data_IF_199399201924
#
_entry.id   IF_199399201924
#
_cell.length_a   1.000
_cell.length_b   1.000
_cell.length_c   1.000
_cell.angle_alpha   90.00
_cell.angle_beta   90.00
_cell.angle_gamma   90.00
#
_symmetry.space_group_name_H-M   'P 1'
#
loop_
_entity.id
_entity.type
_entity.pdbx_description
1 polymer ?
#
# COMPACT_ATOMS: atom_id res chain seq x y z
N UNK A 1 9.23 -30.35 -54.62
CA UNK A 1 9.71 -29.12 -53.96
C UNK A 1 8.69 -27.74 -53.95
N UNK A 2 8.07 -27.37 -53.10
CA UNK A 2 7.23 -26.60 -53.02
C UNK A 2 7.49 -25.58 -51.63
N UNK A 3 8.58 -24.51 -51.51
CA UNK A 3 9.14 -23.48 -50.75
C UNK A 3 7.68 -23.01 -49.85
N UNK A 4 7.99 -23.19 -48.82
CA UNK A 4 7.38 -22.45 -47.55
C UNK A 4 7.14 -21.20 -47.65
N UNK A 5 5.71 -21.19 -47.02
CA UNK A 5 5.14 -19.68 -47.35
C UNK A 5 5.00 -19.54 -45.74
N UNK A 6 5.23 -18.65 -45.01
CA UNK A 6 4.94 -19.25 -43.79
C UNK A 6 5.61 -18.05 -42.64
N UNK A 7 6.75 -17.30 -42.84
CA UNK A 7 7.34 -16.55 -41.63
C UNK A 7 6.64 -15.17 -41.63
N UNK A 8 5.58 -14.35 -42.31
CA UNK A 8 5.63 -13.34 -42.22
C UNK A 8 4.45 -12.48 -41.78
N UNK A 9 3.60 -13.62 -41.43
CA UNK A 9 2.31 -13.55 -40.74
C UNK A 9 2.42 -13.28 -39.08
N UNK A 10 3.06 -14.25 -38.92
CA UNK A 10 3.71 -14.55 -37.08
C UNK A 10 4.55 -13.17 -36.80
N UNK A 11 4.99 -12.23 -37.40
CA UNK A 11 5.62 -11.13 -36.80
C UNK A 11 5.33 -10.11 -36.50
N UNK A 12 4.27 -10.00 -37.30
CA UNK A 12 3.24 -8.59 -37.30
C UNK A 12 1.97 -8.76 -36.38
N UNK A 13 2.05 -9.90 -36.04
CA UNK A 13 0.74 -10.04 -34.71
C UNK A 13 1.66 -9.23 -33.50
N UNK A 14 2.77 -10.32 -33.70
CA UNK A 14 4.03 -10.05 -32.18
C UNK A 14 3.82 -8.51 -32.17
N UNK A 15 4.36 -7.28 -33.15
CA UNK A 15 4.46 -6.03 -32.82
C UNK A 15 3.08 -5.42 -32.17
N UNK A 16 2.30 -5.70 -32.44
CA UNK A 16 0.83 -5.07 -32.73
C UNK A 16 0.79 -5.45 -31.04
N UNK A 17 0.86 -6.62 -30.44
CA UNK A 17 0.62 -6.72 -29.17
C UNK A 17 1.74 -5.88 -28.25
N UNK A 18 3.20 -5.62 -28.43
CA UNK A 18 3.78 -4.82 -27.86
C UNK A 18 3.38 -3.60 -27.62
N UNK A 19 2.99 -2.96 -28.79
CA UNK A 19 2.53 -1.92 -28.71
C UNK A 19 1.22 -1.13 -28.08
N UNK A 20 0.29 -2.66 -27.19
CA UNK A 20 -0.72 -2.92 -27.02
C UNK A 20 -1.01 -2.75 -24.95
N UNK A 21 0.94 -2.75 -24.86
CA UNK A 21 0.90 -3.06 -23.71
C UNK A 21 1.25 -1.62 -23.16
N UNK A 22 0.22 -1.13 -22.88
CA UNK A 22 0.03 0.43 -21.93
C UNK A 22 1.00 0.63 -21.04
N UNK A 23 1.47 1.66 -20.50
CA UNK A 23 2.53 1.65 -19.52
C UNK A 23 1.34 1.13 -17.93
N UNK A 24 1.77 0.12 -17.68
CA UNK A 24 1.59 -0.47 -16.50
C UNK A 24 2.16 0.15 -15.19
N UNK A 25 1.88 1.11 -14.70
CA UNK A 25 2.40 2.25 -13.57
C UNK A 25 2.41 0.56 -12.48
N UNK A 26 3.53 0.21 -11.78
CA UNK A 26 3.81 -0.76 -10.67
C UNK A 26 3.25 0.61 -9.23
N UNK A 27 1.50 0.23 -8.97
CA UNK A 27 1.21 0.55 -8.21
C UNK A 27 0.88 -0.13 -6.80
N UNK A 28 1.21 0.76 -5.66
CA UNK A 28 1.15 0.14 -4.15
C UNK A 28 -0.03 -0.50 -4.39
N UNK A 29 0.03 -1.80 -4.03
CA UNK A 29 -1.13 -2.23 -3.40
C UNK A 29 -1.62 -2.48 -1.53
N UNK A 30 -2.67 -2.34 -1.66
CA UNK A 30 -3.72 -2.23 -0.70
C UNK A 30 -3.40 -3.40 0.27
N UNK A 31 -3.09 -4.55 -0.11
CA UNK A 31 -2.37 -5.87 0.58
C UNK A 31 -1.14 -5.81 1.15
N UNK A 32 -0.29 -5.07 0.60
CA UNK A 32 1.26 -4.54 1.06
C UNK A 32 0.85 -3.65 1.96
N UNK A 33 0.20 -2.69 2.10
CA UNK A 33 -0.05 -1.39 3.09
C UNK A 33 -0.50 -2.19 4.18
N UNK A 34 -1.56 -3.17 3.95
CA UNK A 34 -2.16 -3.63 5.09
C UNK A 34 -1.33 -4.61 6.02
N UNK A 35 -0.25 -5.42 5.57
CA UNK A 35 0.82 -6.25 5.41
C UNK A 35 1.89 -5.55 6.16
N UNK A 36 2.51 -4.28 5.44
CA UNK A 36 3.28 -3.58 6.50
C UNK A 36 2.74 -3.14 7.51
N UNK A 37 1.50 -2.68 8.05
CA UNK A 37 0.72 -2.37 9.35
C UNK A 37 0.35 -2.95 10.53
N UNK A 38 0.71 -4.61 9.86
CA UNK A 38 0.54 -5.46 10.66
C UNK A 38 1.50 -5.69 11.54
N UNK A 39 2.91 -5.49 10.73
CA UNK A 39 4.47 -5.88 11.11
C UNK A 39 4.69 -4.66 11.95
N UNK A 40 4.35 -3.43 11.66
CA UNK A 40 5.05 -2.31 12.31
C UNK A 40 4.67 -1.56 12.98
N UNK A 41 3.10 -2.33 13.68
CA UNK A 41 2.58 -1.23 14.26
C UNK A 41 1.52 -2.31 15.41
N UNK A 42 1.27 -2.07 16.43
CA UNK A 42 -0.20 -2.75 17.47
C UNK A 42 -1.41 -2.32 16.73
N UNK A 43 -1.37 -1.63 15.78
CA UNK A 43 -2.93 -1.36 15.15
C UNK A 43 -3.73 -2.60 14.89
N UNK A 44 -3.37 -3.53 14.44
CA UNK A 44 -4.94 -4.31 14.38
C UNK A 44 -5.60 -4.37 13.29
N UNK A 45 -5.21 -3.93 12.16
CA UNK A 45 -5.94 -3.54 10.97
C UNK A 45 -7.04 -4.18 10.81
N UNK A 46 -8.17 -3.01 10.79
CA UNK A 46 -9.87 -3.77 10.10
C UNK A 46 -10.42 -3.11 8.84
N UNK A 47 -9.89 -2.37 8.66
CA UNK A 47 -10.25 -1.79 7.21
C UNK A 47 -9.23 -0.47 6.93
N UNK A 48 -8.98 -0.31 5.46
CA UNK A 48 -8.01 0.16 4.47
C UNK A 48 -8.23 0.80 3.67
N UNK A 49 -8.22 2.59 3.57
CA UNK A 49 -8.56 3.27 2.24
C UNK A 49 -7.74 4.29 1.81
N UNK A 50 -7.66 3.68 0.75
CA UNK A 50 -7.00 4.68 -0.03
C UNK A 50 -7.49 5.98 -0.39
N UNK A 51 -6.81 7.07 -0.08
CA UNK A 51 -6.88 8.19 -0.49
C UNK A 51 -6.59 9.46 -1.73
N UNK A 52 -7.11 9.78 -2.40
CA UNK A 52 -6.54 10.34 -3.83
C UNK A 52 -6.02 11.57 -3.49
N UNK A 53 -4.60 11.47 -4.18
CA UNK A 53 -4.07 12.56 -3.59
C UNK A 53 -4.18 13.79 -4.49
N UNK A 54 -3.94 15.09 -3.48
CA UNK A 54 -3.86 16.27 -4.88
C UNK A 54 -2.82 16.57 -5.17
N UNK A 55 -2.85 17.28 -6.28
CA UNK A 55 -1.69 17.59 -7.29
C UNK A 55 -0.60 18.02 -7.02
N UNK A 56 0.69 16.74 -6.63
CA UNK A 56 1.68 17.20 -6.08
C UNK A 56 2.12 16.35 -4.41
N UNK A 57 0.75 15.76 -4.11
CA UNK A 57 0.94 15.01 -3.16
C UNK A 57 1.18 13.59 -3.18
N UNK A 58 1.85 13.29 -2.16
CA UNK A 58 2.58 11.49 -1.88
C UNK A 58 1.02 10.66 -1.76
N UNK A 59 1.40 9.59 -2.44
CA UNK A 59 -0.08 8.88 -2.15
C UNK A 59 -0.10 8.45 -0.40
N UNK A 60 -1.68 8.49 0.10
CA UNK A 60 -1.66 8.31 1.42
C UNK A 60 -2.82 6.98 1.68
N UNK A 61 -2.81 6.31 2.75
CA UNK A 61 -3.91 5.21 2.81
C UNK A 61 -4.54 6.07 4.17
N UNK A 62 -5.48 5.17 4.78
CA UNK A 62 -6.27 5.46 6.04
C UNK A 62 -6.45 4.44 6.60
N UNK A 63 -6.04 3.57 7.48
CA UNK A 63 -6.45 2.54 8.41
C UNK A 63 -7.47 2.74 9.37
N UNK A 64 -8.25 2.04 9.93
CA UNK A 64 -9.00 1.43 11.04
C UNK A 64 -8.30 0.78 11.73
N UNK A 65 -8.40 0.89 13.26
CA UNK A 65 -7.29 -0.13 14.02
C UNK A 65 -8.41 -0.62 15.17
N UNK A 66 -8.52 -2.12 15.11
CA UNK A 66 -9.09 -2.80 16.42
C UNK A 66 -8.55 -2.34 17.52
N UNK A 67 -6.84 -1.76 17.42
CA UNK A 67 -6.44 -1.22 18.87
C UNK A 67 -6.97 0.10 19.14
N UNK A 68 -7.54 0.53 19.27
CA UNK A 68 -7.98 1.92 19.98
C UNK A 68 -7.59 2.46 20.81
N UNK A 69 -7.06 1.68 21.91
CA UNK A 69 -5.84 2.43 22.66
C UNK A 69 -4.92 2.99 22.27
N UNK A 70 -3.96 2.37 21.58
CA UNK A 70 -2.84 3.07 21.22
C UNK A 70 -3.35 4.31 19.40
N UNK A 71 -4.22 3.59 18.58
CA UNK A 71 -4.55 4.64 17.71
C UNK A 71 -6.11 4.29 17.63
N UNK A 72 -7.07 5.27 18.72
CA UNK A 72 -8.25 5.47 19.04
C UNK A 72 -8.75 5.87 17.27
N UNK A 73 -8.41 7.02 16.41
CA UNK A 73 -8.79 7.37 15.52
C UNK A 73 -8.23 6.73 14.34
N UNK A 74 -7.16 5.38 14.58
CA UNK A 74 -6.89 4.91 13.39
C UNK A 74 -5.60 5.88 13.29
N UNK A 75 -4.89 5.05 11.60
CA UNK A 75 -3.68 5.50 11.36
C UNK A 75 -3.35 5.59 9.52
N UNK A 76 -2.57 6.93 9.94
CA UNK A 76 -2.33 8.10 8.37
C UNK A 76 -1.28 7.17 7.63
N UNK A 77 -0.98 6.70 6.87
CA UNK A 77 0.27 6.42 5.79
C UNK A 77 0.62 7.11 4.66
N UNK A 78 1.39 7.95 4.92
CA UNK A 78 2.30 8.46 3.50
C UNK A 78 3.41 7.69 2.96
N UNK A 79 3.47 7.58 1.41
CA UNK A 79 4.22 6.36 0.03
C UNK A 79 4.59 7.84 -0.67
N UNK A 80 5.99 8.06 -0.43
CA UNK A 80 6.54 9.36 -1.47
C UNK A 80 6.94 8.20 -2.83
N UNK A 81 7.07 7.26 -2.93
CA UNK A 81 7.40 6.38 -3.87
C UNK A 81 6.15 5.77 -4.13
N UNK A 82 5.18 6.02 -5.62
CA UNK A 82 4.02 5.11 -6.04
C UNK A 82 3.90 3.71 -6.23
N UNK A 83 5.14 3.29 -5.79
CA UNK A 83 6.04 2.04 -6.63
C UNK A 83 6.39 1.16 -5.82
N UNK A 84 7.00 1.62 -4.65
CA UNK A 84 7.92 1.23 -3.30
C UNK A 84 7.19 1.13 -2.79
N UNK A 85 6.41 0.20 -2.05
CA UNK A 85 5.45 0.21 -0.17
C UNK A 85 6.93 -0.02 0.90
N UNK A 86 7.83 -0.20 0.93
CA UNK A 86 8.89 -0.43 1.23
C UNK A 86 9.37 1.16 1.65
N UNK A 87 9.50 2.44 0.77
CA UNK A 87 9.15 3.71 1.37
C UNK A 87 8.15 4.14 2.29
N UNK A 88 6.95 3.62 2.73
CA UNK A 88 6.11 4.31 3.21
C UNK A 88 6.28 4.20 4.46
N UNK A 89 5.71 4.78 5.44
CA UNK A 89 5.75 5.47 6.61
C UNK A 89 4.47 6.11 7.32
N UNK A 90 4.20 5.12 8.46
CA UNK A 90 3.26 5.65 9.54
C UNK A 90 3.48 7.18 9.78
N UNK A 91 2.59 7.54 9.72
CA UNK A 91 3.00 9.41 9.86
C UNK A 91 1.84 9.32 11.14
N UNK A 92 0.99 8.82 11.90
CA UNK A 92 0.15 8.75 13.14
C UNK A 92 1.12 8.04 14.02
N UNK A 93 1.65 9.04 15.14
CA UNK A 93 2.44 8.57 16.18
C UNK A 93 1.22 7.82 17.04
N UNK A 94 1.81 6.89 17.88
CA UNK A 94 0.90 5.76 18.86
C UNK A 94 1.20 6.54 19.92
N UNK A 95 -0.14 6.24 20.66
CA UNK A 95 -0.26 6.92 21.53
C UNK A 95 0.40 6.22 23.00
N UNK A 96 0.65 6.73 24.16
CA UNK A 96 1.28 5.71 24.58
C UNK A 96 0.34 6.78 26.83
N UNK A 97 0.08 5.66 28.09
CA UNK A 97 -0.66 5.94 28.93
C UNK A 97 0.37 5.49 29.80
N UNK A 98 1.71 6.36 30.11
CA UNK A 98 2.67 5.80 30.63
C UNK A 98 2.21 6.14 32.45
N UNK A 99 0.97 6.73 32.79
CA UNK A 99 0.86 7.33 34.03
C UNK A 99 -0.40 6.62 34.58
N UNK A 100 -0.68 4.94 33.92
CA UNK A 100 -1.74 4.15 34.38
C UNK A 100 -0.94 3.30 35.42
N UNK A 101 0.25 3.44 35.19
CA UNK A 101 0.90 2.42 36.80
C UNK A 101 0.63 3.04 37.99
N UNK A 102 0.39 4.20 38.11
CA UNK A 102 -0.03 4.81 39.44
C UNK A 102 -1.25 4.50 40.19
N UNK A 103 -2.53 3.76 38.96
CA UNK A 103 -3.29 3.24 40.07
C UNK A 103 -3.36 2.05 40.39
N UNK A 104 -2.03 1.42 40.97
CA UNK A 104 -1.85 0.35 41.53
C UNK A 104 -3.01 0.12 42.57
N UNK A 105 -3.47 -1.25 42.82
CA UNK A 105 -4.18 -1.57 44.23
C UNK A 105 -4.13 -1.00 44.91
N UNK A 106 -4.91 -0.06 45.70
CA UNK A 106 -5.12 0.32 47.27
C UNK A 106 -5.15 -1.11 47.81
N UNK A 107 -4.44 -1.63 48.75
CA UNK A 107 -3.98 -2.82 49.68
C UNK A 107 -3.07 -1.88 50.95
#
# INVERSE_FOLDING_TARGET
MKSAMLPAVLGAAFAAIMLAAGAARAEIKDYQIARMLNFRTDCGLTALKRVTPAEGEVERFVGECANRTFYPDGVEIGCPEENDEWACKVLTIKKSFDNLEMLGPRR
#
